data_IF_170061247011
#
_entry.id   IF_170061247011
#
_cell.length_a   1.000
_cell.length_b   1.000
_cell.length_c   1.000
_cell.angle_alpha   90.00
_cell.angle_beta   90.00
_cell.angle_gamma   90.00
#
_symmetry.space_group_name_H-M   'P 1'
#
loop_
_entity.id
_entity.type
_entity.pdbx_description
1 polymer ?
#
# COMPACT_ATOMS: atom_id res chain seq x y z
N UNK A 1 11.75 14.56 28.12
CA UNK A 1 12.95 14.42 28.02
C UNK A 1 14.32 15.27 27.48
N UNK A 2 14.17 15.45 26.41
CA UNK A 2 15.42 16.22 25.87
C UNK A 2 15.27 17.84 26.36
N UNK A 3 14.43 18.27 26.64
CA UNK A 3 14.03 19.72 27.49
C UNK A 3 14.77 19.36 29.02
N UNK A 4 14.59 18.24 29.55
CA UNK A 4 14.94 17.96 30.75
C UNK A 4 16.50 17.67 31.15
N UNK A 5 17.09 17.39 29.57
CA UNK A 5 18.79 17.12 29.76
C UNK A 5 19.61 18.52 29.11
N UNK A 6 18.68 19.23 28.61
CA UNK A 6 18.90 20.98 28.13
C UNK A 6 18.98 21.45 29.93
N UNK A 7 18.49 20.88 30.44
CA UNK A 7 18.25 21.75 32.08
C UNK A 7 19.45 21.51 32.78
N UNK A 8 19.35 19.69 32.57
CA UNK A 8 20.46 19.33 33.76
C UNK A 8 21.72 19.54 32.81
N UNK A 9 22.25 20.53 32.40
CA UNK A 9 23.74 20.54 31.79
C UNK A 9 24.29 19.49 31.11
N UNK A 10 23.28 18.91 30.20
CA UNK A 10 23.42 17.47 29.73
C UNK A 10 24.47 16.61 30.30
N UNK A 11 23.73 16.59 31.48
CA UNK A 11 24.01 15.22 32.22
C UNK A 11 22.66 14.48 32.34
N UNK A 12 23.21 13.10 31.96
CA UNK A 12 22.19 12.38 32.04
C UNK A 12 21.39 11.52 33.37
N UNK A 13 22.25 11.24 33.99
CA UNK A 13 21.88 10.79 35.20
C UNK A 13 20.87 11.88 35.76
N UNK A 14 21.45 13.15 36.00
CA UNK A 14 20.53 14.11 36.56
C UNK A 14 19.22 14.10 36.34
N UNK A 15 19.54 13.89 34.65
CA UNK A 15 17.98 14.08 33.68
C UNK A 15 17.06 13.16 33.79
N UNK A 16 17.88 11.80 34.42
CA UNK A 16 16.86 10.89 34.47
C UNK A 16 15.96 10.78 35.95
N UNK A 17 16.74 11.38 36.54
CA UNK A 17 16.12 11.42 38.25
C UNK A 17 14.74 12.74 37.93
N UNK A 18 15.65 13.82 37.73
CA UNK A 18 14.70 14.97 37.31
C UNK A 18 13.44 14.58 36.76
N UNK A 19 13.27 14.12 35.34
CA UNK A 19 12.23 13.17 34.78
C UNK A 19 11.57 12.42 35.39
N UNK A 20 11.88 11.58 36.41
CA UNK A 20 11.46 10.79 37.62
C UNK A 20 10.41 11.58 38.30
N UNK A 21 11.27 12.79 39.06
CA UNK A 21 10.50 13.50 39.94
C UNK A 21 9.37 14.32 38.83
N UNK A 22 9.60 14.92 37.99
CA UNK A 22 8.49 15.68 37.56
C UNK A 22 7.24 14.27 36.77
N UNK A 23 7.44 13.70 36.45
CA UNK A 23 6.30 12.57 35.80
C UNK A 23 6.54 11.33 36.82
N UNK A 24 5.85 11.37 37.80
CA UNK A 24 5.68 10.35 38.70
C UNK A 24 4.67 9.51 38.21
N UNK A 25 4.12 9.61 37.27
CA UNK A 25 3.05 8.48 36.43
C UNK A 25 4.02 7.62 35.49
N UNK A 26 4.18 6.37 36.02
CA UNK A 26 4.84 5.09 34.56
C UNK A 26 5.62 4.84 34.56
N UNK A 27 6.36 4.33 33.51
CA UNK A 27 7.79 3.90 33.60
C UNK A 27 8.77 4.84 33.37
N UNK A 28 9.73 5.33 33.61
CA UNK A 28 10.63 6.36 33.42
C UNK A 28 11.80 5.75 32.92
N UNK A 29 12.11 6.85 31.90
CA UNK A 29 13.59 6.88 31.17
C UNK A 29 14.68 6.38 31.75
N UNK A 30 15.50 5.42 31.71
CA UNK A 30 15.93 5.46 32.31
C UNK A 30 18.01 6.08 31.89
N UNK A 31 18.84 6.33 32.26
CA UNK A 31 20.23 7.34 32.11
C UNK A 31 20.52 6.87 30.65
N UNK A 32 20.34 5.06 30.57
CA UNK A 32 20.92 4.96 29.23
C UNK A 32 19.89 4.66 28.12
N UNK A 33 19.00 5.29 28.63
CA UNK A 33 17.90 5.39 27.29
C UNK A 33 17.93 7.02 26.84
N UNK A 34 18.30 7.62 27.82
CA UNK A 34 18.35 9.29 27.41
C UNK A 34 19.49 9.23 26.65
N UNK A 35 20.64 8.73 26.90
CA UNK A 35 21.93 8.86 26.18
C UNK A 35 22.08 8.04 24.96
N UNK A 36 20.77 7.14 24.64
CA UNK A 36 20.96 6.70 23.49
C UNK A 36 20.04 6.74 22.49
N UNK A 37 18.56 8.10 23.11
CA UNK A 37 18.12 9.30 22.26
C UNK A 37 19.03 10.43 21.99
N UNK A 38 20.09 10.66 22.47
CA UNK A 38 20.94 11.84 22.40
C UNK A 38 21.67 11.39 21.31
N UNK A 39 22.54 10.47 21.05
CA UNK A 39 23.37 9.45 20.36
C UNK A 39 22.64 10.26 19.18
N UNK A 40 21.74 8.95 18.92
CA UNK A 40 20.71 9.10 17.60
C UNK A 40 20.40 9.90 16.78
N UNK A 41 19.80 10.94 17.83
CA UNK A 41 19.57 12.74 17.37
C UNK A 41 20.62 12.70 16.60
N UNK A 42 22.18 12.99 17.57
CA UNK A 42 22.79 13.67 17.07
C UNK A 42 24.20 12.94 15.67
N UNK A 43 23.82 11.71 15.72
CA UNK A 43 23.84 10.49 14.29
C UNK A 43 22.95 11.20 13.30
N UNK A 44 21.59 10.81 13.35
CA UNK A 44 20.52 10.62 12.60
C UNK A 44 19.83 11.85 12.22
N UNK A 45 19.41 12.75 13.29
CA UNK A 45 18.67 13.86 13.74
C UNK A 45 17.67 13.21 14.11
N UNK A 46 17.41 12.19 14.35
CA UNK A 46 15.86 11.50 14.82
C UNK A 46 15.79 11.02 16.10
N UNK A 47 14.90 10.80 17.01
CA UNK A 47 14.85 10.75 18.42
C UNK A 47 14.29 9.05 18.30
N UNK A 48 13.61 8.35 17.58
CA UNK A 48 12.79 7.33 16.99
C UNK A 48 14.02 6.52 16.60
N UNK A 49 14.12 5.12 17.12
CA UNK A 49 15.07 4.14 16.42
C UNK A 49 14.89 4.00 14.92
N UNK A 50 15.73 3.48 14.17
CA UNK A 50 15.47 2.83 12.90
C UNK A 50 14.35 1.98 12.85
N UNK A 51 13.49 1.64 12.12
CA UNK A 51 12.85 0.92 11.93
C UNK A 51 13.23 -0.37 12.15
N UNK A 52 12.56 -1.39 12.54
CA UNK A 52 13.49 -2.80 12.31
C UNK A 52 12.58 -3.35 10.74
N UNK A 53 14.37 -3.21 9.97
CA UNK A 53 14.40 -4.09 8.97
C UNK A 53 13.89 -5.54 8.91
N UNK A 54 12.74 -5.98 8.84
CA UNK A 54 12.34 -7.35 8.91
C UNK A 54 13.66 -7.79 7.71
N UNK A 55 13.88 -9.22 7.76
CA UNK A 55 14.74 -9.94 7.40
C UNK A 55 13.36 -10.35 5.92
N UNK A 56 14.58 -10.35 5.01
CA UNK A 56 13.55 -10.50 3.69
C UNK A 56 13.50 -11.99 3.91
N UNK A 57 11.88 -12.37 3.49
CA UNK A 57 11.93 -13.90 3.42
C UNK A 57 11.72 -14.27 2.52
N UNK A 58 12.88 -15.27 2.42
CA UNK A 58 13.25 -16.46 0.80
C UNK A 58 12.33 -16.77 0.31
N UNK A 59 11.80 -16.25 -0.86
CA UNK A 59 11.10 -16.26 -1.78
C UNK A 59 11.02 -17.43 -2.32
N UNK A 60 10.58 -18.83 -1.91
CA UNK A 60 11.22 -19.74 -2.29
C UNK A 60 10.61 -19.83 -3.67
N UNK A 61 11.31 -20.61 -5.29
CA UNK A 61 11.20 -20.75 -6.54
C UNK A 61 11.28 -19.35 -7.03
N UNK A 62 12.04 -19.07 -8.17
CA UNK A 62 12.57 -17.99 -9.07
C UNK A 62 11.68 -17.51 -10.42
N UNK A 63 10.23 -17.76 -9.99
CA UNK A 63 9.61 -17.26 -11.06
C UNK A 63 9.18 -15.58 -10.81
N UNK A 64 9.80 -14.77 -11.54
CA UNK A 64 9.82 -13.89 -11.36
C UNK A 64 8.54 -13.09 -11.63
N UNK A 65 8.36 -12.15 -10.64
CA UNK A 65 7.21 -11.58 -10.87
C UNK A 65 6.60 -10.81 -11.88
N UNK A 66 7.30 -10.48 -12.34
CA UNK A 66 7.23 -9.83 -13.70
C UNK A 66 6.40 -10.59 -14.84
N UNK A 67 6.89 -12.47 -14.50
CA UNK A 67 5.96 -13.44 -15.47
C UNK A 67 5.25 -13.58 -15.14
N UNK A 68 4.53 -13.47 -13.66
CA UNK A 68 2.93 -13.04 -13.04
C UNK A 68 2.14 -12.28 -13.54
N UNK A 69 2.89 -11.00 -13.37
CA UNK A 69 2.07 -9.58 -13.70
C UNK A 69 1.77 -9.97 -15.57
N UNK A 70 2.71 -10.30 -15.85
CA UNK A 70 2.47 -10.44 -17.30
C UNK A 70 0.89 -11.14 -17.87
N UNK A 71 1.13 -12.23 -16.83
CA UNK A 71 -0.13 -13.24 -17.45
C UNK A 71 -1.50 -12.43 -16.91
N UNK A 72 -0.90 -12.28 -15.54
CA UNK A 72 -2.10 -11.40 -15.31
C UNK A 72 -2.69 -10.02 -16.07
N UNK A 73 -2.03 -9.48 -16.50
CA UNK A 73 -2.77 -8.58 -17.65
C UNK A 73 -2.83 -8.98 -18.77
N UNK A 74 -2.57 -10.03 -19.06
CA UNK A 74 -2.74 -10.89 -20.37
C UNK A 74 -4.41 -11.63 -20.12
N UNK A 75 -4.69 -12.10 -18.90
CA UNK A 75 -5.70 -12.36 -18.70
C UNK A 75 -6.56 -11.81 -17.56
N UNK A 76 -7.00 -10.36 -18.12
CA UNK A 76 -7.58 -9.72 -16.40
C UNK A 76 -8.54 -10.67 -16.03
N UNK A 77 -9.14 -11.56 -16.27
CA UNK A 77 -10.40 -12.44 -15.70
C UNK A 77 -10.13 -13.56 -14.98
N UNK A 78 -8.36 -14.10 -15.23
CA UNK A 78 -8.07 -14.90 -14.26
C UNK A 78 -8.30 -14.51 -13.10
N UNK A 79 -8.83 -15.73 -11.86
CA UNK A 79 -8.70 -15.56 -10.48
C UNK A 79 -7.49 -16.24 -10.14
N UNK A 80 -6.74 -15.36 -8.66
CA UNK A 80 -5.77 -15.63 -8.00
C UNK A 80 -5.63 -17.15 -8.03
N UNK A 81 -6.26 -18.08 -8.20
CA UNK A 81 -6.21 -19.31 -8.07
C UNK A 81 -5.86 -20.19 -9.45
N UNK A 82 -6.16 -19.69 -10.75
CA UNK A 82 -5.84 -19.95 -11.74
C UNK A 82 -4.33 -19.75 -12.01
N UNK A 83 -4.13 -17.85 -11.61
CA UNK A 83 -2.60 -17.96 -11.90
C UNK A 83 -1.53 -18.26 -11.20
N UNK A 84 -2.33 -18.83 -9.90
CA UNK A 84 -1.26 -19.48 -8.93
C UNK A 84 -0.99 -21.08 -9.63
N UNK A 85 -1.74 -21.87 -10.17
CA UNK A 85 -1.89 -22.89 -11.32
C UNK A 85 -1.02 -22.89 -12.30
N UNK A 86 -1.48 -21.36 -13.33
CA UNK A 86 -0.79 -21.30 -14.39
C UNK A 86 1.04 -20.74 -14.15
N UNK A 87 1.29 -20.47 -13.34
CA UNK A 87 2.83 -19.73 -12.63
C UNK A 87 3.03 -20.47 -11.66
N UNK A 88 2.80 -21.87 -11.35
CA UNK A 88 2.83 -22.75 -10.16
C UNK A 88 3.55 -21.79 -8.93
N UNK A 89 2.97 -21.06 -8.34
CA UNK A 89 3.25 -20.06 -7.43
C UNK A 89 2.38 -20.84 -6.17
N UNK A 90 2.56 -20.15 -5.14
CA UNK A 90 0.79 -20.29 -3.73
C UNK A 90 0.36 -19.05 -4.33
N UNK A 91 -0.71 -19.87 -4.09
CA UNK A 91 -1.79 -18.65 -4.06
C UNK A 91 -1.81 -16.99 -3.04
N UNK A 92 -1.09 -17.61 -2.01
CA UNK A 92 -0.77 -16.37 -1.20
C UNK A 92 0.22 -14.95 -1.85
N UNK A 93 0.91 -16.19 -2.26
CA UNK A 93 2.18 -15.41 -3.22
C UNK A 93 1.65 -14.48 -4.30
N UNK A 94 0.50 -15.45 -4.72
CA UNK A 94 -0.15 -14.85 -5.86
C UNK A 94 -0.55 -13.54 -5.33
N UNK A 95 -1.34 -13.43 -4.42
CA UNK A 95 -2.34 -12.35 -4.14
C UNK A 95 -1.46 -11.20 -3.51
N UNK A 96 -0.15 -11.66 -2.68
CA UNK A 96 0.77 -10.17 -2.29
C UNK A 96 1.28 -9.89 -3.39
N UNK A 97 2.10 -10.16 -4.31
CA UNK A 97 2.53 -9.34 -5.71
C UNK A 97 1.75 -8.94 -6.16
N UNK A 98 -0.22 -9.28 -6.56
CA UNK A 98 -0.96 -8.45 -7.25
C UNK A 98 -0.97 -7.42 -6.22
N UNK A 99 -1.47 -7.23 -4.65
CA UNK A 99 -1.51 -6.22 -3.62
C UNK A 99 -0.31 -5.17 -4.37
N UNK A 100 0.89 -6.25 -4.27
CA UNK A 100 2.28 -5.13 -3.52
C UNK A 100 2.56 -4.01 -4.93
N UNK A 101 1.95 -4.73 -6.38
CA UNK A 101 2.27 -4.17 -7.76
C UNK A 101 1.14 -3.55 -8.18
N UNK A 102 -0.12 -3.07 -7.03
CA UNK A 102 -1.42 -2.40 -7.72
C UNK A 102 -2.60 -3.30 -8.85
N UNK A 103 -2.04 -4.43 -9.27
CA UNK A 103 -2.40 -5.23 -10.35
C UNK A 103 -4.00 -5.75 -9.65
N UNK A 104 -5.41 -5.42 -10.42
CA UNK A 104 -6.74 -5.68 -9.94
C UNK A 104 -6.57 -6.52 -11.05
N UNK A 105 -7.33 -7.63 -11.23
CA UNK A 105 -7.24 -8.71 -11.99
C UNK A 105 -8.86 -8.22 -12.46
N UNK A 106 -9.68 -7.74 -13.31
CA UNK A 106 -11.04 -7.58 -12.97
C UNK A 106 -12.27 -8.61 -13.32
N UNK A 107 -13.00 -9.47 -13.33
CA UNK A 107 -14.18 -10.19 -13.54
C UNK A 107 -15.30 -9.74 -14.70
N UNK A 108 -14.91 -9.18 -15.70
CA UNK A 108 -16.51 -9.05 -16.04
C UNK A 108 -17.68 -9.80 -15.86
N UNK A 109 -18.89 -8.97 -15.46
CA UNK A 109 -19.74 -10.00 -15.43
C UNK A 109 -20.99 -9.18 -16.36
N UNK A 110 -21.27 -9.90 -17.47
CA UNK A 110 -22.32 -9.38 -18.27
C UNK A 110 -23.86 -9.36 -16.89
N UNK A 111 -24.57 -8.35 -16.58
CA UNK A 111 -25.68 -8.32 -16.00
C UNK A 111 -26.82 -8.23 -16.76
N UNK A 112 -26.70 -7.58 -18.03
CA UNK A 112 -27.57 -8.16 -19.09
C UNK A 112 -27.24 -9.37 -20.19
N UNK A 113 -28.56 -9.80 -19.90
CA UNK A 113 -27.98 -10.99 -21.04
C UNK A 113 -28.72 -10.81 -22.35
N UNK A 114 -27.52 -9.73 -22.59
CA UNK A 114 -27.14 -9.01 -24.01
C UNK A 114 -27.21 -10.11 -25.52
N UNK A 115 -27.91 -10.16 -26.22
CA UNK A 115 -27.63 -11.32 -26.84
C UNK A 115 -26.51 -10.00 -28.55
N UNK A 116 -25.96 -11.54 -29.05
CA UNK A 116 -25.22 -10.66 -30.10
C UNK A 116 -25.96 -9.58 -30.83
N UNK A 117 -27.03 -9.67 -31.33
CA UNK A 117 -28.17 -8.69 -32.27
C UNK A 117 -27.89 -7.61 -31.34
N UNK A 118 -27.53 -7.46 -30.04
CA UNK A 118 -28.18 -6.17 -29.43
C UNK A 118 -27.06 -5.11 -29.08
N UNK A 119 -25.57 -5.75 -29.64
CA UNK A 119 -24.37 -4.62 -29.99
C UNK A 119 -24.86 -3.70 -30.85
N UNK A 120 -25.20 -4.07 -31.96
CA UNK A 120 -25.15 -3.10 -33.16
C UNK A 120 -26.08 -2.15 -32.86
N UNK A 121 -27.27 -2.56 -32.15
CA UNK A 121 -28.70 -1.87 -31.93
C UNK A 121 -28.07 -0.80 -30.75
N UNK A 122 -26.97 -1.14 -29.68
CA UNK A 122 -26.60 -0.23 -28.90
C UNK A 122 -25.71 0.33 -29.34
N UNK A 123 -25.01 0.02 -30.85
CA UNK A 123 -23.94 0.72 -31.51
C UNK A 123 -24.80 2.17 -32.16
N UNK A 124 -25.65 1.65 -32.83
CA UNK A 124 -26.72 2.41 -33.70
C UNK A 124 -27.12 3.34 -33.11
N UNK A 125 -27.61 3.23 -31.24
CA UNK A 125 -28.79 4.24 -30.91
C UNK A 125 -27.53 5.30 -30.29
N UNK A 126 -26.36 4.71 -29.80
CA UNK A 126 -25.04 5.45 -28.97
C UNK A 126 -24.67 6.45 -30.39
N UNK A 127 -24.36 6.06 -31.78
CA UNK A 127 -24.29 7.19 -32.79
C UNK A 127 -25.34 7.96 -33.13
N UNK A 128 -26.27 7.51 -33.15
CA UNK A 128 -27.88 8.23 -33.50
C UNK A 128 -27.70 9.63 -32.18
N UNK A 129 -26.94 9.47 -30.75
CA UNK A 129 -27.41 10.29 -29.67
C UNK A 129 -25.98 10.86 -29.65
N UNK A 130 -24.76 10.59 -30.63
CA UNK A 130 -23.58 11.75 -30.64
C UNK A 130 -23.73 12.23 -31.57
N UNK A 131 -24.41 11.80 -32.84
CA UNK A 131 -24.12 12.83 -33.92
C UNK A 131 -25.40 14.26 -33.42
N UNK A 132 -26.75 13.70 -33.00
CA UNK A 132 -27.44 14.82 -32.67
C UNK A 132 -27.00 15.56 -31.23
N UNK A 133 -26.20 15.09 -30.76
CA UNK A 133 -25.62 16.39 -29.87
C UNK A 133 -24.22 16.94 -30.28
N UNK A 134 -24.17 16.52 -31.11
CA UNK A 134 -22.61 17.49 -32.05
C UNK A 134 -23.42 18.29 -32.59
N UNK A 135 -25.10 18.15 -33.51
CA UNK A 135 -25.41 19.12 -34.37
C UNK A 135 -26.06 19.96 -33.14
N UNK A 136 -26.99 19.60 -32.31
CA UNK A 136 -27.55 20.12 -31.08
C UNK A 136 -27.69 19.76 -29.36
N UNK A 137 -26.36 20.59 -28.79
CA UNK A 137 -25.96 20.66 -27.59
C UNK A 137 -27.06 20.40 -26.63
N UNK A 138 -28.02 20.47 -26.60
CA UNK A 138 -29.01 20.61 -25.92
C UNK A 138 -30.06 19.43 -26.29
N UNK A 139 -29.79 18.31 -26.98
CA UNK A 139 -30.75 17.09 -27.40
C UNK A 139 -30.89 16.66 -26.26
N UNK A 140 -30.46 16.29 -24.93
CA UNK A 140 -30.65 15.43 -24.43
C UNK A 140 -31.20 16.45 -22.98
N UNK A 141 -31.16 17.42 -23.13
CA UNK A 141 -32.12 18.87 -22.29
C UNK A 141 -33.59 18.64 -22.41
N UNK A 142 -34.19 18.12 -21.51
CA UNK A 142 -35.58 17.67 -21.63
C UNK A 142 -36.56 18.95 -20.72
#
# INVERSE_FOLDING_TARGET
MLLIYGECERKTKSAAMLYSERFNEGPHPTQQTILKVIKRLRETGFATSRPRVRRPRNVGRKVQPEDLLAYALDHPQSSTKMISENCGLAKSRVWTILNESGAHPYRFTPVQGLLSRDAERHYTRCNFVMNNLYDHPTFLQI
#
